data_IF_577943494356
#
_entry.id   IF_577943494356
#
_cell.length_a   1.000
_cell.length_b   1.000
_cell.length_c   1.000
_cell.angle_alpha   90.00
_cell.angle_beta   90.00
_cell.angle_gamma   90.00
#
_symmetry.space_group_name_H-M   'P 1'
#
loop_
_entity.id
_entity.type
_entity.pdbx_description
1 polymer ?
#
# COMPACT_ATOMS: atom_id res chain seq x y z
N UNK A 1 -7.80 4.15 21.91
CA UNK A 1 -8.90 4.13 22.04
C UNK A 1 -9.04 5.04 23.68
N UNK A 2 -8.39 5.23 24.45
CA UNK A 2 -8.67 6.36 25.37
C UNK A 2 -9.09 7.84 25.06
N UNK A 3 -8.91 8.54 23.74
CA UNK A 3 -9.18 9.74 23.27
C UNK A 3 -10.76 9.44 23.16
N UNK A 4 -11.31 8.22 22.40
CA UNK A 4 -12.90 8.15 21.63
C UNK A 4 -13.72 8.63 23.03
N UNK A 5 -13.42 7.74 24.27
CA UNK A 5 -13.98 8.13 25.48
C UNK A 5 -13.77 9.32 26.25
N UNK A 6 -12.36 9.96 25.90
CA UNK A 6 -12.34 11.46 26.24
C UNK A 6 -13.31 12.73 25.48
N UNK A 7 -13.41 11.74 24.05
CA UNK A 7 -14.33 13.09 22.86
C UNK A 7 -15.50 12.60 23.28
N UNK A 8 -16.42 11.47 23.51
CA UNK A 8 -17.69 11.43 24.15
C UNK A 8 -18.36 11.84 25.57
N UNK A 9 -16.87 11.45 26.53
CA UNK A 9 -17.34 12.17 27.54
C UNK A 9 -17.65 13.89 27.55
N UNK A 10 -16.52 14.66 26.96
CA UNK A 10 -16.64 15.81 26.66
C UNK A 10 -17.88 16.35 25.70
N UNK A 11 -18.36 15.41 24.61
CA UNK A 11 -19.25 15.65 23.93
C UNK A 11 -20.59 16.02 24.85
N UNK A 12 -20.54 14.82 26.03
CA UNK A 12 -22.07 14.57 26.98
C UNK A 12 -21.94 16.15 28.02
N UNK A 13 -20.62 15.96 28.21
CA UNK A 13 -20.44 17.07 29.63
C UNK A 13 -21.02 18.85 29.07
N UNK A 14 -20.45 18.62 27.70
CA UNK A 14 -20.55 20.21 27.29
C UNK A 14 -21.59 20.23 26.55
N UNK A 15 -22.90 19.33 26.18
CA UNK A 15 -23.72 19.33 25.76
C UNK A 15 -25.04 19.46 26.95
N UNK A 16 -24.61 18.15 27.76
CA UNK A 16 -25.66 18.41 28.99
C UNK A 16 -25.36 20.09 29.69
N UNK A 17 -23.83 20.43 30.05
CA UNK A 17 -23.73 21.96 30.60
C UNK A 17 -24.43 23.12 30.01
N UNK A 18 -24.44 22.94 28.60
CA UNK A 18 -24.86 24.07 27.71
C UNK A 18 -26.82 24.10 27.86
N UNK A 19 -27.05 22.85 27.85
CA UNK A 19 -28.19 22.92 27.81
C UNK A 19 -29.16 23.45 29.31
N UNK A 20 -28.14 23.42 30.40
CA UNK A 20 -28.65 23.52 31.81
C UNK A 20 -28.17 24.55 32.17
N UNK A 21 -27.36 25.34 31.42
CA UNK A 21 -26.83 27.09 31.01
C UNK A 21 -27.94 27.79 30.84
N UNK A 22 -28.64 27.36 29.78
CA UNK A 22 -28.95 28.21 28.47
C UNK A 22 -30.92 27.81 28.73
N UNK A 23 -31.47 26.65 28.64
CA UNK A 23 -32.51 26.31 28.41
C UNK A 23 -33.14 25.46 29.70
N UNK A 24 -32.71 25.09 30.27
CA UNK A 24 -33.51 24.66 31.88
C UNK A 24 -34.24 25.07 32.31
N UNK A 25 -34.87 25.07 32.74
CA UNK A 25 -35.79 25.58 33.81
C UNK A 25 -35.62 24.84 34.87
N UNK A 26 -34.95 25.27 36.54
CA UNK A 26 -34.79 24.39 37.04
C UNK A 26 -35.32 24.27 38.51
N UNK A 27 -36.16 23.08 38.89
CA UNK A 27 -36.90 23.28 39.77
C UNK A 27 -36.76 22.67 41.14
N UNK A 28 -37.41 23.24 42.54
CA UNK A 28 -36.57 22.98 43.80
C UNK A 28 -36.09 21.30 44.11
N UNK A 29 -36.84 19.90 42.98
CA UNK A 29 -35.81 19.06 43.04
C UNK A 29 -34.68 18.76 42.76
N UNK A 30 -34.32 19.96 41.90
CA UNK A 30 -32.32 20.09 41.19
C UNK A 30 -31.68 20.48 41.49
N UNK A 31 -31.92 20.47 43.03
CA UNK A 31 -30.80 20.52 44.25
C UNK A 31 -29.47 20.28 44.34
N UNK A 32 -29.63 18.64 43.31
CA UNK A 32 -28.64 17.86 43.13
C UNK A 32 -27.81 18.20 42.10
N UNK A 33 -26.62 18.62 42.17
CA UNK A 33 -25.55 19.29 41.60
C UNK A 33 -25.40 18.55 40.60
N UNK A 34 -25.30 17.19 40.38
CA UNK A 34 -25.14 15.95 39.01
C UNK A 34 -26.38 15.70 37.81
N UNK A 35 -27.29 16.33 39.12
CA UNK A 35 -28.69 16.46 38.00
C UNK A 35 -28.74 17.54 37.13
N UNK A 36 -28.05 18.79 38.09
CA UNK A 36 -28.37 20.11 37.17
C UNK A 36 -27.11 20.21 36.48
N UNK A 37 -25.62 19.15 36.17
CA UNK A 37 -24.59 19.23 35.42
C UNK A 37 -25.04 18.29 34.19
N UNK A 38 -25.44 17.35 34.98
CA UNK A 38 -25.48 15.57 33.78
C UNK A 38 -26.97 15.63 33.61
N UNK A 39 -27.39 15.94 33.05
CA UNK A 39 -28.57 15.99 32.73
C UNK A 39 -28.70 14.89 31.69
N UNK A 40 -28.45 13.54 31.98
CA UNK A 40 -28.82 12.43 30.75
C UNK A 40 -29.61 12.39 29.60
N UNK A 41 -30.88 12.83 29.62
CA UNK A 41 -31.70 13.55 28.39
C UNK A 41 -31.72 14.60 27.71
N UNK A 42 -30.20 15.65 28.14
CA UNK A 42 -30.28 16.69 27.71
C UNK A 42 -30.73 17.41 26.03
N UNK A 43 -29.98 16.25 25.47
CA UNK A 43 -30.20 16.30 23.96
C UNK A 43 -31.83 15.29 23.52
N UNK A 44 -32.06 15.21 24.08
CA UNK A 44 -33.92 14.57 23.86
C UNK A 44 -34.44 15.00 24.32
N UNK A 45 -34.84 16.21 25.44
CA UNK A 45 -35.18 17.29 25.33
C UNK A 45 -34.81 18.49 24.70
N UNK A 46 -33.91 18.30 24.38
CA UNK A 46 -33.87 19.55 23.32
C UNK A 46 -34.30 19.80 22.04
N UNK A 47 -34.19 18.18 21.81
CA UNK A 47 -35.26 17.89 20.60
C UNK A 47 -36.58 18.12 20.60
N UNK A 48 -37.03 17.78 21.64
CA UNK A 48 -38.50 18.03 22.05
C UNK A 48 -39.13 19.16 21.89
N UNK A 49 -38.08 20.43 22.85
CA UNK A 49 -38.05 21.70 22.85
C UNK A 49 -37.84 22.54 21.89
N UNK A 50 -37.36 22.13 20.98
CA UNK A 50 -36.94 22.90 19.64
C UNK A 50 -35.69 22.63 18.83
N UNK A 51 -35.84 22.47 17.49
CA UNK A 51 -35.12 22.34 16.47
C UNK A 51 -33.30 23.44 16.84
N UNK A 52 -33.77 24.82 17.24
CA UNK A 52 -32.82 25.69 17.16
C UNK A 52 -31.91 25.11 18.49
N UNK A 53 -32.61 24.80 19.72
CA UNK A 53 -31.63 24.63 21.12
C UNK A 53 -31.41 23.36 20.67
N UNK A 54 -31.54 22.33 20.03
CA UNK A 54 -30.68 21.07 19.72
C UNK A 54 -29.50 21.60 18.76
N UNK A 55 -29.33 22.38 18.05
CA UNK A 55 -28.49 22.75 17.36
C UNK A 55 -27.27 23.71 18.46
N UNK A 56 -27.76 24.74 19.19
CA UNK A 56 -27.29 25.27 20.09
C UNK A 56 -26.29 24.22 20.89
N UNK A 57 -27.17 23.02 21.40
CA UNK A 57 -26.23 21.89 22.53
C UNK A 57 -25.71 21.24 21.77
N UNK A 58 -25.80 21.04 20.76
CA UNK A 58 -24.93 19.96 19.41
C UNK A 58 -23.58 20.89 18.94
N UNK A 59 -23.77 22.28 19.29
CA UNK A 59 -22.82 23.22 18.09
C UNK A 59 -21.84 23.75 19.33
N UNK A 60 -22.15 23.90 20.16
CA UNK A 60 -21.46 24.10 21.67
C UNK A 60 -19.88 23.41 21.53
N UNK A 61 -20.14 22.01 22.41
CA UNK A 61 -19.35 20.88 22.36
C UNK A 61 -18.46 21.00 21.16
N UNK A 62 -19.09 20.71 19.82
CA UNK A 62 -18.19 20.83 18.32
C UNK A 62 -17.29 22.23 18.38
N UNK A 63 -17.39 23.25 18.98
CA UNK A 63 -16.77 24.53 19.26
C UNK A 63 -15.48 24.23 20.30
N UNK A 64 -16.05 23.32 21.23
CA UNK A 64 -15.05 23.13 22.18
C UNK A 64 -13.54 22.10 21.79
N UNK A 65 -14.14 21.06 20.80
CA UNK A 65 -13.26 19.92 20.32
C UNK A 65 -12.68 20.70 19.32
N UNK A 66 -13.14 21.22 18.24
CA UNK A 66 -12.84 22.43 17.62
C UNK A 66 -11.27 22.83 17.88
N UNK A 67 -11.94 23.67 19.06
CA UNK A 67 -10.59 24.40 19.72
C UNK A 67 -9.33 23.93 20.47
N UNK A 68 -9.59 22.27 21.07
CA UNK A 68 -8.80 21.54 20.99
C UNK A 68 -8.25 20.84 20.16
N UNK A 69 -8.79 20.81 19.27
CA UNK A 69 -8.33 20.33 17.53
C UNK A 69 -7.11 21.91 17.49
N UNK A 70 -7.49 22.86 17.38
CA UNK A 70 -6.17 24.03 17.08
C UNK A 70 -5.03 23.81 18.35
N UNK A 71 -5.39 23.51 19.18
CA UNK A 71 -4.41 22.88 20.19
C UNK A 71 -2.93 22.13 19.24
N UNK A 72 -3.42 21.37 18.48
CA UNK A 72 -2.42 20.03 17.97
C UNK A 72 -1.59 21.21 16.41
N UNK A 73 -2.80 21.79 15.89
CA UNK A 73 -2.23 22.40 14.96
C UNK A 73 -0.98 23.28 15.10
N UNK A 74 -1.54 23.73 16.33
CA UNK A 74 -0.76 25.24 16.68
C UNK A 74 0.51 24.67 17.49
N UNK A 75 0.52 23.70 17.86
CA UNK A 75 2.02 22.40 18.53
C UNK A 75 2.89 22.00 17.59
N UNK A 76 2.51 22.42 16.21
CA UNK A 76 3.28 22.09 15.16
C UNK A 76 4.00 23.07 14.48
N UNK A 77 3.88 24.26 14.99
CA UNK A 77 4.30 25.54 14.43
C UNK A 77 5.90 25.69 15.33
N UNK A 78 7.00 26.31 14.62
CA UNK A 78 8.08 26.56 15.22
C UNK A 78 8.12 27.75 16.05
N UNK A 79 8.68 27.42 16.93
CA UNK A 79 9.39 29.15 17.69
C UNK A 79 8.59 29.18 18.94
N UNK A 80 8.23 30.79 19.86
CA UNK A 80 7.96 31.12 20.78
C UNK A 80 6.69 31.03 20.61
N UNK A 81 6.28 31.77 19.64
CA UNK A 81 4.61 32.28 19.24
C UNK A 81 3.59 30.85 19.38
N UNK A 82 4.20 29.89 19.23
CA UNK A 82 3.27 28.63 19.84
C UNK A 82 2.68 28.55 20.89
N UNK A 83 3.49 29.21 21.86
CA UNK A 83 3.07 28.58 23.42
C UNK A 83 2.11 29.95 23.35
N UNK A 84 2.35 31.35 23.26
CA UNK A 84 1.42 32.14 23.15
C UNK A 84 0.28 32.04 22.86
N UNK A 85 -0.03 31.57 21.12
CA UNK A 85 -1.01 30.91 20.86
C UNK A 85 -2.07 29.84 21.32
N UNK A 86 -1.53 28.83 22.11
CA UNK A 86 -1.66 27.40 22.93
C UNK A 86 -2.38 28.51 23.89
N UNK A 87 -1.08 29.13 24.90
CA UNK A 87 -2.14 30.17 26.44
C UNK A 87 -3.22 30.66 25.99
N UNK A 88 -3.28 31.88 24.43
CA UNK A 88 -4.48 31.91 24.39
C UNK A 88 -5.41 31.45 24.61
N UNK A 89 -5.04 30.30 23.69
CA UNK A 89 -6.31 28.98 23.38
C UNK A 89 -7.36 28.56 24.63
N UNK A 90 -6.49 28.41 25.62
CA UNK A 90 -6.60 27.94 26.67
C UNK A 90 -7.05 28.90 27.71
N UNK A 91 -6.50 30.14 27.60
CA UNK A 91 -7.19 31.12 28.38
C UNK A 91 -8.61 31.35 28.15
N UNK A 92 -9.00 31.30 26.38
CA UNK A 92 -10.04 31.39 26.03
C UNK A 92 -11.38 30.47 26.46
N UNK A 93 -11.24 29.37 26.22
CA UNK A 93 -11.52 28.17 26.39
C UNK A 93 -11.89 28.25 27.77
N UNK A 94 -11.20 28.61 29.22
CA UNK A 94 -11.44 28.56 30.84
C UNK A 94 -12.58 29.80 31.16
N UNK A 95 -12.31 31.10 30.36
CA UNK A 95 -13.56 32.24 30.37
C UNK A 95 -14.44 31.40 30.05
N UNK A 96 -14.74 30.86 29.12
CA UNK A 96 -16.21 30.23 28.44
C UNK A 96 -16.82 29.36 29.60
N UNK A 97 -15.62 27.95 30.33
CA UNK A 97 -16.06 27.61 31.19
C UNK A 97 -16.44 27.90 32.35
N UNK A 98 -15.68 28.98 32.52
CA UNK A 98 -15.99 30.01 33.80
C UNK A 98 -17.61 30.68 33.79
N UNK A 99 -18.09 31.28 32.54
CA UNK A 99 -19.28 31.61 32.35
C UNK A 99 -20.45 30.36 32.66
N UNK A 100 -20.00 29.16 31.79
CA UNK A 100 -20.92 28.52 32.05
C UNK A 100 -21.22 27.81 33.41
N UNK A 101 -19.90 27.54 34.33
CA UNK A 101 -20.14 27.20 35.31
C UNK A 101 -20.83 28.47 36.70
N UNK A 102 -20.46 29.38 36.13
CA UNK A 102 -21.23 30.61 37.11
C UNK A 102 -22.98 30.60 36.58
N UNK A 103 -22.81 30.52 35.57
CA UNK A 103 -24.73 30.47 35.18
C UNK A 103 -25.09 29.43 35.59
N UNK A 104 -25.14 27.62 36.03
CA UNK A 104 -24.91 26.78 36.81
C UNK A 104 -25.71 27.19 37.98
N UNK A 105 -24.29 27.98 38.48
CA UNK A 105 -24.65 27.60 39.86
C UNK A 105 -25.21 29.47 40.32
N UNK A 106 -25.49 30.42 39.66
CA UNK A 106 -26.18 30.82 39.69
C UNK A 106 -28.01 30.59 39.55
N UNK A 107 -27.93 30.09 38.84
CA UNK A 107 -29.45 29.27 38.57
C UNK A 107 -29.81 27.43 39.71
N UNK A 108 -28.97 27.54 40.12
CA UNK A 108 -29.07 26.60 41.23
C UNK A 108 -29.23 27.57 42.68
N UNK A 109 -28.48 28.62 42.70
CA UNK A 109 -29.01 29.39 44.01
C UNK A 109 -29.79 30.15 44.48
N UNK A 110 -30.46 30.42 43.06
CA UNK A 110 -31.91 31.33 42.41
C UNK A 110 -32.93 30.14 43.14
N UNK A 111 -32.82 28.73 42.47
CA UNK A 111 -34.05 28.16 43.23
C UNK A 111 -33.64 28.08 44.55
N UNK A 112 -32.35 27.92 45.74
CA UNK A 112 -32.14 27.78 46.78
C UNK A 112 -33.05 28.83 47.73
N UNK A 113 -32.81 29.81 47.07
CA UNK A 113 -33.50 31.33 47.49
C UNK A 113 -35.06 31.22 47.53
N UNK A 114 -35.99 31.09 46.28
CA UNK A 114 -37.19 30.68 46.25
C UNK A 114 -37.86 30.12 47.13
N UNK A 115 -36.95 28.37 47.35
CA UNK A 115 -37.40 27.84 48.24
C UNK A 115 -36.82 27.97 49.70
N UNK A 116 -36.57 29.27 50.31
CA UNK A 116 -36.12 29.45 51.16
C UNK A 116 -37.40 30.51 51.79
N UNK A 117 -37.55 30.50 53.23
CA UNK A 117 -38.24 31.79 54.09
C UNK A 117 -37.52 32.51 54.46
N UNK A 118 -36.02 32.48 53.80
CA UNK A 118 -34.79 33.85 54.20
C UNK A 118 -34.28 34.64 52.43
N UNK A 119 -34.70 35.93 52.98
CA UNK A 119 -34.12 36.95 51.93
C UNK A 119 -32.82 36.79 52.30
N UNK A 120 -32.00 35.81 51.20
CA UNK A 120 -30.77 35.98 50.70
C UNK A 120 -30.33 37.02 49.38
N UNK A 121 -29.08 37.87 49.52
CA UNK A 121 -28.47 37.90 48.97
C UNK A 121 -28.37 37.59 47.65
N UNK A 122 -28.65 38.48 46.19
CA UNK A 122 -28.31 37.76 44.96
C UNK A 122 -27.32 37.26 44.91
N UNK A 123 -26.79 36.21 44.13
CA UNK A 123 -25.50 35.31 43.82
C UNK A 123 -24.47 36.58 42.94
N UNK A 124 -23.22 36.67 43.98
CA UNK A 124 -22.48 37.55 43.36
C UNK A 124 -21.19 36.73 42.93
N UNK A 125 -20.41 37.22 42.03
CA UNK A 125 -19.17 36.21 41.54
C UNK A 125 -18.25 35.72 42.89
N UNK A 126 -18.35 36.34 43.78
CA UNK A 126 -17.13 35.87 44.89
C UNK A 126 -17.78 35.09 45.46
N UNK A 127 -19.62 34.85 45.30
CA UNK A 127 -19.89 33.98 46.23
C UNK A 127 -19.89 32.87 45.71
N UNK A 128 -19.68 32.65 43.99
CA UNK A 128 -19.78 31.65 43.59
C UNK A 128 -18.56 30.94 43.50
N UNK A 129 -17.46 31.45 43.85
CA UNK A 129 -16.29 31.48 43.97
C UNK A 129 -15.83 30.35 45.29
N UNK A 130 -16.65 30.80 46.09
CA UNK A 130 -17.06 30.43 47.85
C UNK A 130 -17.84 28.56 47.44
N UNK A 131 -18.41 28.25 46.40
CA UNK A 131 -19.11 27.10 46.28
C UNK A 131 -18.40 26.38 45.47
N UNK A 132 -17.83 24.89 46.63
CA UNK A 132 -17.30 23.88 45.63
C UNK A 132 -18.06 23.61 44.45
N UNK A 133 -19.33 23.72 44.19
CA UNK A 133 -19.96 23.12 42.93
C UNK A 133 -19.06 24.04 41.95
N UNK A 134 -19.20 25.45 41.75
CA UNK A 134 -18.43 26.13 40.55
C UNK A 134 -16.85 25.79 40.66
N UNK A 135 -16.11 24.70 41.01
CA UNK A 135 -15.32 24.13 40.76
C UNK A 135 -15.20 22.74 40.93
N UNK A 136 -15.83 22.25 41.24
CA UNK A 136 -16.30 20.58 40.38
C UNK A 136 -16.80 20.57 39.12
N UNK A 137 -17.78 21.63 38.42
CA UNK A 137 -17.96 22.02 37.21
C UNK A 137 -16.94 22.84 36.01
N UNK A 138 -15.65 23.44 36.89
CA UNK A 138 -14.76 23.97 36.07
C UNK A 138 -13.59 22.74 35.85
N UNK A 139 -13.50 21.73 36.73
CA UNK A 139 -12.97 20.55 37.00
C UNK A 139 -13.62 19.61 35.76
N UNK A 140 -14.61 19.20 35.87
CA UNK A 140 -15.43 18.57 34.87
C UNK A 140 -14.97 18.74 33.35
N UNK A 141 -15.06 20.13 33.27
CA UNK A 141 -14.52 20.44 31.45
C UNK A 141 -13.43 21.05 32.11
N UNK A 142 -12.95 21.95 32.20
CA UNK A 142 -12.03 22.68 31.81
C UNK A 142 -10.23 21.67 31.62
N UNK A 143 -10.35 21.01 33.07
CA UNK A 143 -9.26 20.44 32.51
C UNK A 143 -9.20 18.74 32.04
N UNK A 144 -10.33 18.26 32.21
CA UNK A 144 -10.43 17.16 31.29
C UNK A 144 -10.20 17.19 30.01
N UNK A 145 -10.59 19.07 29.14
CA UNK A 145 -10.70 19.36 28.02
C UNK A 145 -8.66 19.28 27.79
N UNK A 146 -8.34 20.11 28.79
CA UNK A 146 -6.97 20.05 28.38
C UNK A 146 -6.16 18.21 28.67
N UNK A 147 -6.48 17.80 29.08
CA UNK A 147 -6.03 16.45 29.02
C UNK A 147 -6.49 15.83 27.71
N UNK A 148 -7.74 16.09 27.39
CA UNK A 148 -8.17 15.58 26.29
C UNK A 148 -7.05 16.35 24.93
N UNK A 149 -6.81 17.58 25.13
CA UNK A 149 -6.55 18.50 23.94
C UNK A 149 -4.79 18.05 23.67
N UNK A 150 -4.00 17.39 25.33
CA UNK A 150 -2.65 17.10 25.27
C UNK A 150 -2.74 15.38 24.52
N UNK A 151 -3.60 14.65 24.93
CA UNK A 151 -3.73 13.25 24.33
C UNK A 151 -4.37 13.27 22.78
N UNK A 152 -4.83 13.82 22.52
CA UNK A 152 -5.46 13.88 20.76
C UNK A 152 -3.90 14.50 20.21
N UNK A 153 -3.34 15.63 20.72
CA UNK A 153 -2.05 16.06 20.00
C UNK A 153 -0.85 14.75 19.73
N UNK A 154 -0.95 14.01 20.76
CA UNK A 154 0.13 12.80 21.10
C UNK A 154 -0.63 11.71 19.75
N UNK A 155 -2.12 11.11 19.79
CA UNK A 155 -2.31 10.13 19.20
C UNK A 155 -2.08 10.66 17.87
N UNK A 156 -2.25 11.91 17.43
CA UNK A 156 -1.92 12.25 16.35
C UNK A 156 -0.67 12.18 15.50
N UNK A 157 0.13 12.75 16.55
CA UNK A 157 1.54 12.45 16.16
C UNK A 157 2.24 11.14 15.67
N UNK A 158 0.98 9.88 17.01
CA UNK A 158 1.74 8.69 16.33
C UNK A 158 0.94 8.32 15.31
N UNK A 159 -0.57 8.80 15.09
CA UNK A 159 -1.08 8.36 13.46
C UNK A 159 -0.25 8.78 12.78
N UNK A 160 0.77 9.91 12.41
CA UNK A 160 1.27 10.40 11.13
C UNK A 160 2.32 9.77 10.98
N UNK A 161 3.13 9.24 11.88
CA UNK A 161 4.30 8.18 11.80
C UNK A 161 3.58 7.21 11.68
N UNK A 162 3.34 6.50 11.72
CA UNK A 162 2.60 5.36 11.42
C UNK A 162 1.97 5.39 10.49
N UNK A 163 1.24 6.26 9.63
CA UNK A 163 1.09 6.54 8.46
C UNK A 163 2.16 6.56 7.40
N UNK A 164 3.24 7.46 7.95
CA UNK A 164 4.89 7.67 7.06
C UNK A 164 5.12 6.11 6.66
N UNK A 165 5.23 5.32 8.18
CA UNK A 165 5.92 3.71 7.86
C UNK A 165 5.02 2.92 6.83
N UNK A 166 3.44 3.02 7.24
CA UNK A 166 2.63 2.40 6.11
C UNK A 166 2.55 2.65 4.77
N UNK A 167 3.01 3.49 4.70
CA UNK A 167 3.07 4.06 2.93
C UNK A 167 4.58 3.94 2.51
N UNK A 168 5.76 4.09 3.35
CA UNK A 168 6.72 3.23 3.37
C UNK A 168 7.06 1.94 2.52
N UNK A 169 6.10 1.15 3.76
CA UNK A 169 5.84 -0.10 3.25
C UNK A 169 4.88 -0.81 2.09
N UNK A 170 4.46 -0.35 1.76
CA UNK A 170 3.56 0.07 0.66
C UNK A 170 4.45 0.68 -0.73
N UNK A 171 5.21 1.34 -0.75
CA UNK A 171 6.06 1.82 -1.88
C UNK A 171 7.15 0.37 -1.67
N UNK A 172 8.04 -0.21 -0.98
CA UNK A 172 8.81 -1.22 -0.83
C UNK A 172 8.07 -2.82 -1.43
N UNK A 173 6.62 -2.76 -1.27
CA UNK A 173 6.10 -4.07 -1.73
C UNK A 173 5.66 -3.61 -3.40
N UNK A 174 5.11 -2.41 -3.69
CA UNK A 174 5.02 -2.54 -4.61
C UNK A 174 6.10 -2.86 -5.73
N UNK A 175 7.51 -1.68 -5.53
CA UNK A 175 8.98 -2.43 -6.16
C UNK A 175 8.98 -3.76 -5.94
N UNK A 176 8.64 -4.69 -5.20
CA UNK A 176 9.09 -5.88 -4.69
C UNK A 176 7.95 -6.33 -5.98
N UNK A 177 6.94 -6.30 -6.12
CA UNK A 177 5.84 -6.45 -7.22
C UNK A 177 6.81 -6.53 -8.64
N UNK A 178 7.06 -5.39 -8.98
CA UNK A 178 7.81 -5.31 -10.41
C UNK A 178 8.75 -5.85 -10.40
N UNK A 179 9.63 -5.97 -9.82
CA UNK A 179 11.47 -7.34 -9.89
C UNK A 179 10.60 -8.30 -9.65
N UNK A 180 9.70 -8.79 -9.39
CA UNK A 180 8.91 -9.96 -9.75
C UNK A 180 8.22 -10.06 -10.61
N UNK A 181 7.46 -9.28 -11.35
CA UNK A 181 7.18 -9.14 -12.64
C UNK A 181 8.31 -9.35 -13.71
N UNK A 182 9.24 -8.45 -13.43
CA UNK A 182 10.91 -8.54 -14.66
C UNK A 182 11.55 -9.87 -14.41
N UNK A 183 11.56 -10.41 -12.85
CA UNK A 183 12.29 -11.74 -13.16
C UNK A 183 11.50 -12.49 -13.81
N UNK A 184 10.32 -12.66 -13.78
CA UNK A 184 9.40 -13.77 -14.94
C UNK A 184 9.40 -13.58 -15.98
N UNK A 185 9.32 -11.96 -16.91
CA UNK A 185 9.53 -11.53 -18.45
C UNK A 185 10.86 -12.40 -17.89
N UNK A 186 11.99 -11.89 -17.90
CA UNK A 186 13.28 -12.56 -18.11
C UNK A 186 13.46 -14.04 -18.31
N UNK A 187 12.88 -14.70 -17.05
CA UNK A 187 12.89 -16.09 -17.22
C UNK A 187 12.42 -16.63 -18.67
N UNK A 188 10.81 -16.03 -18.80
CA UNK A 188 10.35 -16.20 -20.01
C UNK A 188 10.89 -16.30 -21.40
N UNK A 189 11.74 -15.32 -21.56
CA UNK A 189 12.74 -14.56 -22.42
C UNK A 189 14.08 -15.56 -22.56
N UNK A 190 14.53 -15.95 -21.57
CA UNK A 190 15.78 -17.04 -21.12
C UNK A 190 15.17 -18.57 -21.82
N UNK A 191 13.89 -19.02 -21.79
CA UNK A 191 13.45 -19.81 -22.14
C UNK A 191 13.34 -20.05 -23.46
N UNK A 192 12.63 -18.99 -23.92
CA UNK A 192 12.40 -18.76 -25.77
C UNK A 192 13.90 -18.48 -26.16
N UNK A 193 15.15 -18.04 -25.70
CA UNK A 193 16.39 -18.32 -26.27
C UNK A 193 16.96 -19.50 -26.22
N UNK A 194 16.45 -20.24 -25.29
CA UNK A 194 17.07 -21.72 -25.08
C UNK A 194 16.27 -22.49 -25.88
N UNK A 195 14.88 -22.46 -26.67
CA UNK A 195 14.39 -22.87 -27.38
C UNK A 195 15.02 -22.72 -28.81
N UNK A 196 15.31 -21.30 -29.20
CA UNK A 196 16.11 -20.90 -30.37
C UNK A 196 17.30 -21.30 -30.62
N UNK A 197 17.97 -21.21 -29.54
CA UNK A 197 19.43 -22.02 -29.22
C UNK A 197 19.46 -23.71 -29.86
N UNK A 198 18.32 -24.76 -29.49
CA UNK A 198 18.21 -25.77 -29.82
C UNK A 198 17.69 -26.41 -30.99
N UNK A 199 16.78 -25.10 -31.46
CA UNK A 199 16.34 -25.14 -32.55
C UNK A 199 17.61 -24.81 -34.16
N UNK A 200 18.35 -24.14 -33.62
CA UNK A 200 19.44 -23.78 -34.56
C UNK A 200 20.21 -24.99 -34.67
N UNK A 201 20.66 -25.49 -33.46
CA UNK A 201 21.64 -26.62 -33.42
C UNK A 201 21.30 -27.72 -34.06
N UNK A 202 19.97 -27.86 -34.17
CA UNK A 202 18.86 -29.01 -34.65
C UNK A 202 19.59 -28.92 -36.16
N UNK A 203 19.23 -27.49 -36.56
CA UNK A 203 19.62 -27.31 -38.29
C UNK A 203 21.51 -27.40 -38.63
N UNK A 204 21.74 -26.96 -37.61
CA UNK A 204 23.12 -26.94 -37.68
C UNK A 204 23.38 -29.09 -37.82
N UNK A 205 22.84 -29.61 -37.05
CA UNK A 205 22.98 -30.83 -37.08
C UNK A 205 22.53 -31.84 -38.69
N UNK A 206 21.41 -31.19 -38.77
CA UNK A 206 20.83 -31.57 -40.44
C UNK A 206 21.47 -31.12 -41.43
N UNK A 207 22.26 -29.93 -41.56
CA UNK A 207 23.01 -29.51 -42.33
C UNK A 207 24.45 -30.57 -42.22
N UNK A 208 24.83 -30.12 -41.56
CA UNK A 208 26.02 -31.59 -41.34
C UNK A 208 25.85 -32.76 -41.91
N UNK A 209 24.95 -33.40 -41.10
CA UNK A 209 24.25 -34.95 -42.27
C UNK A 209 24.21 -34.81 -43.52
N UNK A 210 23.32 -33.70 -44.22
CA UNK A 210 23.67 -33.46 -45.25
C UNK A 210 24.85 -33.70 -46.12
N UNK A 211 25.92 -32.73 -45.56
CA UNK A 211 27.04 -32.30 -45.93
C UNK A 211 27.75 -33.64 -45.94
N UNK A 212 27.83 -34.62 -45.09
CA UNK A 212 28.12 -36.35 -45.06
C UNK A 212 27.85 -36.92 -46.16
N UNK A 213 26.64 -36.85 -46.29
CA UNK A 213 25.79 -37.76 -47.58
C UNK A 213 26.34 -37.44 -48.66
N UNK A 214 26.96 -35.98 -48.81
CA UNK A 214 27.30 -35.58 -50.53
C UNK A 214 28.64 -35.75 -50.75
N UNK A 215 29.50 -36.34 -49.99
CA UNK A 215 30.85 -37.22 -49.61
C UNK A 215 31.01 -38.19 -50.29
N UNK A 216 31.42 -38.49 -52.00
CA UNK A 216 31.39 -39.62 -52.45
C UNK A 216 33.33 -39.99 -52.20
N UNK A 217 33.36 -40.61 -51.84
CA UNK A 217 34.20 -41.61 -51.63
C UNK A 217 34.79 -42.43 -52.79
N UNK A 218 36.13 -42.37 -52.98
CA UNK A 218 36.76 -43.03 -53.95
C UNK A 218 36.75 -44.05 -54.47
N UNK A 219 37.18 -44.58 -53.09
CA UNK A 219 36.65 -46.62 -53.24
C UNK A 219 35.49 -46.83 -53.60
N UNK A 220 34.57 -45.87 -53.35
CA UNK A 220 33.06 -46.70 -53.40
C UNK A 220 32.92 -46.48 -54.73
N UNK A 221 32.84 -45.21 -55.43
CA UNK A 221 33.37 -45.27 -56.88
C UNK A 221 33.77 -45.77 -57.82
N UNK A 222 34.76 -45.69 -57.33
CA UNK A 222 35.99 -47.12 -57.87
C UNK A 222 35.38 -48.78 -57.98
N UNK A 223 34.85 -48.81 -56.78
CA UNK A 223 34.41 -50.50 -56.42
C UNK A 223 32.84 -50.79 -57.76
N UNK A 224 32.13 -49.52 -57.81
CA UNK A 224 30.51 -49.54 -58.79
C UNK A 224 31.73 -49.68 -60.43
N UNK A 225 32.64 -48.41 -60.72
CA UNK A 225 33.05 -48.54 -61.76
C UNK A 225 33.37 -49.67 -62.18
N UNK A 226 34.97 -50.44 -61.47
CA UNK A 226 35.03 -51.63 -61.76
C UNK A 226 33.98 -53.00 -61.70
N UNK A 227 33.19 -53.00 -61.18
CA UNK A 227 31.88 -53.88 -61.11
C UNK A 227 31.13 -54.03 -62.39
N UNK A 228 31.06 -52.60 -63.16
CA UNK A 228 30.17 -51.97 -64.29
C UNK A 228 30.75 -52.95 -65.50
N UNK A 229 32.43 -52.68 -65.43
CA UNK A 229 33.72 -52.56 -66.23
C UNK A 229 33.68 -54.60 -66.76
N UNK A 230 33.58 -54.86 -65.41
CA UNK A 230 33.76 -56.37 -65.41
C UNK A 230 32.24 -57.26 -65.78
N UNK A 231 31.48 -56.44 -65.28
CA UNK A 231 29.85 -57.13 -65.89
C UNK A 231 30.47 -56.89 -67.77
N UNK A 232 30.44 -55.09 -68.33
CA UNK A 232 30.77 -54.75 -69.53
C UNK A 232 31.52 -55.93 -70.68
N UNK A 233 32.92 -56.22 -69.96
CA UNK A 233 33.82 -56.96 -70.32
C UNK A 233 33.99 -58.28 -70.47
N UNK A 234 32.59 -58.72 -69.42
CA UNK A 234 32.36 -60.17 -69.59
C UNK A 234 31.03 -60.35 -71.26
N UNK A 235 30.33 -59.23 -71.27
CA UNK A 235 29.76 -59.25 -72.05
C UNK A 235 30.29 -58.96 -73.85
N UNK A 236 31.42 -57.94 -73.52
CA UNK A 236 31.93 -58.20 -75.07
C UNK A 236 32.68 -59.27 -75.06
N UNK A 237 33.24 -60.14 -74.27
CA UNK A 237 34.03 -61.14 -74.54
C UNK A 237 33.04 -62.18 -75.38
N UNK A 238 31.58 -62.36 -74.99
CA UNK A 238 31.15 -63.26 -75.28
C UNK A 238 30.20 -62.75 -76.69
N UNK A 239 30.20 -61.55 -76.92
CA UNK A 239 30.03 -61.21 -78.34
C UNK A 239 30.83 -61.27 -79.03
N UNK A 240 32.13 -61.77 -79.76
CA UNK A 240 33.36 -62.25 -80.37
C UNK A 240 34.07 -60.75 -80.38
N UNK A 241 33.88 -59.91 -79.84
CA UNK A 241 34.56 -58.33 -79.84
C UNK A 241 36.15 -58.52 -79.82
N UNK A 242 36.54 -57.50 -80.91
CA UNK A 242 38.09 -57.89 -80.59
C UNK A 242 39.06 -57.38 -79.50
N UNK A 243 39.80 -58.23 -79.72
CA UNK A 243 40.90 -58.36 -78.24
C UNK A 243 41.23 -56.77 -78.32
N UNK A 244 41.91 -55.57 -78.80
CA UNK A 244 42.06 -54.80 -79.12
C UNK A 244 41.07 -53.64 -78.64
N UNK A 245 39.47 -53.95 -78.85
CA UNK A 245 38.28 -53.14 -78.25
C UNK A 245 38.22 -53.41 -76.46
N UNK A 246 38.77 -54.61 -76.30
CA UNK A 246 38.57 -55.22 -74.97
C UNK A 246 39.68 -54.01 -74.13
N UNK A 247 40.72 -54.34 -74.70
CA UNK A 247 42.40 -53.68 -73.75
C UNK A 247 41.66 -52.37 -74.22
N UNK A 248 41.49 -51.52 -75.24
CA UNK A 248 41.18 -50.22 -75.63
C UNK A 248 39.62 -49.47 -74.23
N UNK A 249 38.89 -50.55 -73.89
CA UNK A 249 38.11 -50.27 -73.17
C UNK A 249 38.74 -49.88 -71.46
N UNK A 250 39.59 -51.34 -71.40
CA UNK A 250 40.22 -51.15 -69.71
C UNK A 250 41.21 -49.86 -69.75
N UNK A 251 41.61 -49.42 -70.60
CA UNK A 251 42.49 -47.87 -70.38
C UNK A 251 41.66 -47.28 -70.35
N UNK A 252 40.75 -46.89 -71.29
CA UNK A 252 39.81 -45.81 -70.89
C UNK A 252 39.23 -45.71 -69.20
N UNK A 253 38.77 -46.97 -68.47
CA UNK A 253 38.32 -47.03 -67.14
C UNK A 253 39.69 -46.95 -66.76
N UNK A 254 40.96 -47.09 -66.67
CA UNK A 254 42.06 -46.76 -66.01
C UNK A 254 42.41 -45.29 -65.69
N UNK A 255 42.16 -44.62 -67.03
CA UNK A 255 42.18 -42.94 -67.19
C UNK A 255 41.19 -42.35 -66.18
N UNK A 256 39.73 -42.75 -66.68
CA UNK A 256 39.08 -42.13 -65.62
C UNK A 256 39.29 -42.17 -64.27
N UNK A 257 39.36 -43.75 -63.77
CA UNK A 257 39.63 -43.40 -62.40
C UNK A 257 41.13 -43.03 -61.66
N UNK A 258 42.17 -42.54 -63.11
CA UNK A 258 43.00 -41.87 -62.50
C UNK A 258 42.70 -40.38 -62.21
N UNK A 259 42.08 -39.69 -63.18
CA UNK A 259 41.30 -38.34 -63.68
C UNK A 259 40.97 -38.29 -62.10
N UNK A 260 39.97 -38.93 -61.93
CA UNK A 260 38.84 -39.05 -60.95
C UNK A 260 39.39 -39.06 -59.34
N UNK A 261 40.44 -39.78 -59.66
CA UNK A 261 41.45 -39.70 -58.00
C UNK A 261 41.82 -38.42 -57.74
N UNK A 262 42.42 -37.51 -58.78
CA UNK A 262 42.65 -36.65 -58.38
C UNK A 262 42.35 -35.28 -58.68
N UNK A 263 41.07 -35.82 -58.74
CA UNK A 263 39.69 -34.35 -58.74
C UNK A 263 39.67 -33.95 -57.65
N UNK A 264 39.50 -32.06 -57.34
CA UNK A 264 39.03 -32.02 -56.14
C UNK A 264 37.62 -32.32 -55.24
N UNK A 265 36.65 -32.73 -56.27
CA UNK A 265 35.43 -33.39 -55.79
C UNK A 265 35.55 -34.68 -54.94
N UNK A 266 36.38 -35.45 -54.78
CA UNK A 266 36.69 -36.52 -54.20
C UNK A 266 37.65 -36.75 -53.16
N UNK A 267 37.17 -37.31 -51.60
CA UNK A 267 37.91 -36.93 -50.89
C UNK A 267 38.93 -38.72 -50.64
N UNK A 268 39.83 -38.85 -50.58
CA UNK A 268 40.52 -39.84 -50.36
C UNK A 268 40.26 -40.03 -49.03
N UNK A 269 39.90 -41.71 -48.80
CA UNK A 269 40.00 -41.58 -47.16
C UNK A 269 40.93 -41.71 -46.48
N UNK A 270 41.38 -40.23 -46.08
CA UNK A 270 42.54 -40.38 -44.46
C UNK A 270 42.04 -41.25 -43.54
N UNK A 271 42.47 -42.45 -43.48
CA UNK A 271 42.57 -43.31 -42.19
C UNK A 271 43.02 -42.36 -41.27
N UNK A 272 41.91 -41.90 -40.31
CA UNK A 272 42.59 -40.97 -39.32
C UNK A 272 42.42 -41.93 -37.91
N UNK A 273 43.87 -42.45 -37.77
CA UNK A 273 44.50 -43.50 -36.59
C UNK A 273 43.48 -42.62 -35.44
N UNK A 274 43.03 -43.82 -34.97
CA UNK A 274 42.04 -43.74 -33.56
C UNK A 274 43.30 -42.20 -32.56
#
# INVERSE_FOLDING_TARGET
MIIIFLTIYLFVFYSSAAYSALFKDFTPDDTNITQAIFDAQAVSKALADGFTELIFILAIPAVFLGLGFLIHKFSEEKGIAKYFKIIGLVVVTFIFDFIIAYAIVKEIYEIKIGGSFQEMAPMTIEGAFKEINFWIIIFAGFVVYIIWGFVFSFTMKEFEKMDRVRYAIKTKNQKLSEYKIDCKQIKENLTKLQSQRNNTQGEIDKQKIRLESYVLYFNDVREGINNYFTGWGGYLKSTNSSQSDIHDCEQIKERFLFELKNSEFIKTRSVANN
#
